data_IF_285215282533
#
_entry.id   IF_285215282533
#
_cell.length_a   1.000
_cell.length_b   1.000
_cell.length_c   1.000
_cell.angle_alpha   90.00
_cell.angle_beta   90.00
_cell.angle_gamma   90.00
#
_symmetry.space_group_name_H-M   'P 1'
#
loop_
_entity.id
_entity.type
_entity.pdbx_description
1 polymer ?
#
# COMPACT_ATOMS: atom_id res chain seq x y z
N UNK A 1 -9.88 -8.68 10.65
CA UNK A 1 -9.79 -7.90 9.81
C UNK A 1 -8.66 -7.55 9.30
N UNK A 2 -8.53 -7.94 7.77
CA UNK A 2 -7.42 -7.43 7.10
C UNK A 2 -7.39 -5.97 6.80
N UNK A 3 -5.87 -4.90 7.16
CA UNK A 3 -5.74 -3.49 7.22
C UNK A 3 -5.10 -3.27 5.85
N UNK A 4 -5.10 -2.05 5.38
CA UNK A 4 -4.61 -1.92 3.91
C UNK A 4 -3.44 -1.86 3.95
N UNK A 5 -2.00 -1.34 5.08
CA UNK A 5 -0.97 -1.51 5.07
C UNK A 5 -1.05 -3.00 5.24
N UNK A 6 -1.28 -4.48 5.88
CA UNK A 6 -0.87 -5.43 6.03
C UNK A 6 -0.94 -5.87 4.26
N UNK A 7 -2.32 -5.25 3.71
CA UNK A 7 -2.66 -6.24 2.55
C UNK A 7 -1.45 -5.59 1.57
N UNK A 8 -1.00 -4.17 1.48
CA UNK A 8 -0.23 -3.88 0.53
C UNK A 8 1.39 -4.65 0.86
N UNK A 9 1.99 -4.71 2.37
CA UNK A 9 2.97 -5.48 2.81
C UNK A 9 2.76 -7.28 1.92
N UNK A 10 1.72 -7.59 2.23
CA UNK A 10 1.10 -9.28 1.62
C UNK A 10 1.35 -9.07 0.23
N UNK A 11 0.99 -8.03 -0.76
CA UNK A 11 1.49 -8.27 -2.25
C UNK A 11 2.68 -7.67 -3.08
N UNK A 12 3.37 -6.92 -2.01
CA UNK A 12 4.63 -6.37 -2.02
C UNK A 12 5.67 -8.06 -1.90
N UNK A 13 5.36 -8.55 -0.68
CA UNK A 13 5.99 -10.00 -0.47
C UNK A 13 5.69 -11.38 -1.36
N UNK A 14 4.77 -11.00 -1.91
CA UNK A 14 4.11 -12.07 -2.98
C UNK A 14 5.32 -12.05 -4.44
N UNK A 15 5.68 -10.90 -4.31
CA UNK A 15 6.62 -10.21 -5.35
C UNK A 15 7.82 -10.31 -5.51
N UNK A 16 8.20 -10.39 -4.04
CA UNK A 16 9.37 -10.50 -3.48
C UNK A 16 9.96 -9.37 -3.63
N UNK A 17 9.78 -8.54 -3.20
CA UNK A 17 10.34 -6.99 -3.36
C UNK A 17 10.68 -6.44 -2.04
N UNK A 18 12.05 -6.23 -1.86
CA UNK A 18 11.94 -5.69 -0.69
C UNK A 18 12.08 -4.11 -0.82
N UNK A 19 11.67 -3.50 0.20
CA UNK A 19 11.44 -2.24 0.32
C UNK A 19 12.24 -1.07 -0.31
N UNK A 20 13.82 -1.52 -0.09
CA UNK A 20 15.00 -0.53 -0.53
C UNK A 20 14.35 -0.68 -2.60
N UNK A 21 14.59 -2.17 -2.95
CA UNK A 21 14.21 -2.23 -4.06
C UNK A 21 13.22 -1.44 -5.28
N UNK A 22 11.65 -1.48 -4.06
CA UNK A 22 10.81 -0.49 -4.68
C UNK A 22 10.49 0.72 -4.18
N UNK A 23 12.00 1.52 -3.55
CA UNK A 23 12.06 2.69 -3.53
C UNK A 23 13.06 3.22 -4.76
N UNK A 24 13.45 1.87 -5.34
CA UNK A 24 14.83 2.18 -6.15
C UNK A 24 14.52 2.50 -7.53
N UNK A 25 13.18 1.33 -7.68
CA UNK A 25 12.08 1.08 -8.86
C UNK A 25 11.44 2.42 -9.07
N UNK A 26 10.25 2.84 -7.33
CA UNK A 26 9.64 3.98 -7.88
C UNK A 26 10.06 5.09 -8.07
N UNK A 27 11.48 5.23 -8.52
CA UNK A 27 12.70 6.82 -8.49
C UNK A 27 12.69 6.45 -9.99
N UNK A 28 13.50 5.21 -10.45
CA UNK A 28 13.87 5.23 -11.96
C UNK A 28 12.69 5.11 -12.56
N UNK A 29 11.87 4.65 -12.60
CA UNK A 29 10.88 3.50 -13.58
C UNK A 29 9.46 5.29 -13.61
N UNK A 30 9.49 5.52 -12.31
CA UNK A 30 8.16 6.72 -12.06
C UNK A 30 8.51 8.39 -12.09
N UNK A 31 10.00 8.33 -11.54
CA UNK A 31 10.84 9.69 -10.91
C UNK A 31 10.11 10.51 -9.57
N UNK A 32 9.03 9.30 -9.51
CA UNK A 32 8.75 9.59 -8.16
C UNK A 32 9.90 9.58 -6.90
N UNK A 33 9.51 10.02 -5.27
CA UNK A 33 10.59 10.48 -4.39
C UNK A 33 10.17 9.97 -3.36
N UNK A 34 10.30 8.67 -2.28
CA UNK A 34 10.03 8.13 -1.21
C UNK A 34 11.10 7.22 -0.82
N UNK A 35 10.48 7.14 0.52
CA UNK A 35 11.94 6.04 1.40
C UNK A 35 11.27 4.79 1.47
N UNK A 36 12.16 4.15 2.47
CA UNK A 36 11.75 2.99 2.99
C UNK A 36 11.28 3.12 4.53
N UNK A 37 11.12 4.17 5.19
CA UNK A 37 10.75 4.56 6.46
C UNK A 37 9.19 4.82 5.94
N UNK A 38 8.87 5.76 4.82
CA UNK A 38 7.22 6.03 4.42
C UNK A 38 6.73 4.66 3.82
N UNK A 39 7.18 3.70 3.03
CA UNK A 39 6.42 2.68 2.71
C UNK A 39 6.47 1.86 4.11
N UNK A 40 7.27 1.58 4.99
CA UNK A 40 7.18 0.79 6.27
C UNK A 40 5.99 1.55 7.06
N UNK A 41 6.30 2.91 7.27
CA UNK A 41 5.30 3.35 7.96
C UNK A 41 3.55 2.88 7.39
N UNK A 42 3.30 3.11 6.20
CA UNK A 42 2.12 2.63 5.51
C UNK A 42 1.85 1.19 5.89
N UNK A 43 2.77 0.37 5.19
CA UNK A 43 2.69 -1.36 5.41
C UNK A 43 2.46 -1.81 6.42
N UNK A 44 2.90 -0.88 7.77
CA UNK A 44 2.55 -0.91 9.43
C UNK A 44 1.01 -0.44 9.76
N UNK A 45 0.41 0.10 8.79
CA UNK A 45 -1.12 1.21 9.20
C UNK A 45 -0.28 2.38 10.13
N UNK A 46 0.97 2.47 10.36
CA UNK A 46 1.28 3.95 11.28
C UNK A 46 1.01 5.17 10.66
N UNK A 47 1.37 4.91 9.56
CA UNK A 47 0.75 6.35 8.34
C UNK A 47 -0.69 5.91 7.93
N UNK A 48 -1.65 6.40 8.16
CA UNK A 48 -3.35 6.31 7.19
C UNK A 48 -3.61 6.93 6.38
N UNK A 49 -2.50 7.59 5.90
CA UNK A 49 -2.67 8.30 4.40
C UNK A 49 -1.41 7.80 3.43
N UNK A 50 -1.99 7.76 2.53
CA UNK A 50 -1.19 6.94 0.84
C UNK A 50 -1.42 8.43 0.39
N UNK A 51 -0.19 9.02 -0.62
CA UNK A 51 -0.31 9.91 -1.31
C UNK A 51 -0.82 9.00 -3.00
N UNK A 52 -1.83 9.72 -3.73
CA UNK A 52 -2.79 8.85 -4.69
C UNK A 52 -1.62 8.25 -6.16
N UNK A 53 -0.45 8.97 -6.23
CA UNK A 53 0.29 8.78 -7.30
C UNK A 53 1.11 7.85 -6.89
N UNK A 54 1.45 7.79 -5.12
CA UNK A 54 2.13 6.16 -4.50
C UNK A 54 1.55 5.07 -4.84
N UNK A 55 0.07 5.69 -4.41
CA UNK A 55 -0.61 4.34 -4.67
C UNK A 55 -1.01 3.64 -6.16
N UNK A 56 -0.86 4.35 -7.19
CA UNK A 56 -1.00 3.88 -8.73
C UNK A 56 0.26 3.04 -8.95
N UNK A 57 1.68 3.88 -8.07
CA UNK A 57 2.82 3.30 -8.34
C UNK A 57 2.96 1.74 -7.94
N UNK A 58 2.77 1.58 -6.48
CA UNK A 58 2.52 1.23 -5.49
C UNK A 58 1.66 -0.50 -6.26
N UNK A 59 0.73 0.52 -6.97
CA UNK A 59 -0.46 -1.22 -7.52
C UNK A 59 0.13 -1.56 -8.69
N UNK A 60 0.98 -0.81 -9.45
CA UNK A 60 1.94 -1.50 -10.50
C UNK A 60 3.11 -2.23 -10.16
N UNK A 61 3.43 -2.11 -9.44
CA UNK A 61 5.09 -2.49 -8.72
C UNK A 61 4.65 -4.11 -7.96
N UNK A 62 3.01 -4.01 -7.16
CA UNK A 62 2.92 -4.89 -6.10
C UNK A 62 1.55 -5.98 -7.14
N UNK A 63 1.36 -5.59 -8.32
CA UNK A 63 0.35 -5.83 -8.98
C UNK A 63 -1.25 -6.27 -7.75
N UNK A 64 -1.10 -4.82 -6.98
CA UNK A 64 -2.23 -4.68 -6.71
C UNK A 64 -3.51 -4.26 -7.55
N UNK A 65 -5.23 -5.23 -7.08
CA UNK A 65 -6.01 -4.98 -7.84
C UNK A 65 -6.66 -3.89 -6.74
N UNK A 66 -7.00 -2.59 -7.57
CA UNK A 66 -7.55 -1.51 -6.90
C UNK A 66 -8.93 -1.83 -6.85
N UNK A 67 -9.48 -2.86 -7.45
CA UNK A 67 -11.34 -3.07 -6.97
C UNK A 67 -11.34 -4.17 -5.70
N UNK A 68 -10.40 -4.76 -5.78
CA UNK A 68 -10.07 -5.30 -4.56
C UNK A 68 -9.59 -4.44 -3.19
N UNK A 69 -8.70 -3.79 -3.81
CA UNK A 69 -8.39 -2.76 -2.42
C UNK A 69 -9.53 -1.70 -1.52
N UNK A 70 -10.38 -1.01 -2.98
CA UNK A 70 -11.78 -0.53 -2.95
C UNK A 70 -12.38 -1.10 -2.01
N UNK A 71 -12.81 -2.58 -2.16
CA UNK A 71 -13.96 -3.61 -1.44
C UNK A 71 -13.06 -3.41 -0.06
N UNK A 72 -12.04 -3.91 0.22
CA UNK A 72 -11.41 -3.76 1.62
C UNK A 72 -11.05 -2.56 2.30
N UNK A 73 -11.37 -1.68 1.78
CA UNK A 73 -11.75 0.14 2.31
C UNK A 73 -12.98 -0.13 2.77
N UNK A 74 -13.91 -0.12 1.63
CA UNK A 74 -15.44 0.10 2.27
C UNK A 74 -15.84 -0.61 3.28
N UNK A 75 -15.16 -2.25 3.22
CA UNK A 75 -16.00 -3.12 4.02
C UNK A 75 -15.32 -2.26 5.23
N UNK A 76 -13.94 -2.19 5.31
CA UNK A 76 -13.46 -1.86 6.86
C UNK A 76 -13.96 -0.47 7.09
N UNK A 77 -14.64 0.84 6.69
CA UNK A 77 -15.31 1.68 6.89
C UNK A 77 -16.66 1.13 7.66
N UNK A 78 -17.58 0.13 6.74
CA UNK A 78 -18.92 -0.78 6.86
C UNK A 78 -19.05 -0.70 8.73
N UNK A 79 -17.69 -1.83 8.45
CA UNK A 79 -17.54 -2.69 9.64
C UNK A 79 -17.11 -2.25 11.09
N UNK A 80 -16.42 -0.71 10.92
CA UNK A 80 -15.81 0.01 12.05
C UNK A 80 -17.09 1.04 12.25
N UNK A 81 -18.00 1.58 11.33
CA UNK A 81 -19.19 2.02 11.95
C UNK A 81 -20.17 1.30 13.06
N UNK A 82 -20.14 -0.06 12.58
CA UNK A 82 -21.25 -0.84 13.49
C UNK A 82 -20.47 -1.13 14.83
N UNK A 83 -19.52 -0.95 14.99
CA UNK A 83 -18.70 -0.95 16.74
C UNK A 83 -18.85 0.28 17.24
N UNK A 84 -19.39 1.00 16.79
CA UNK A 84 -20.62 2.34 18.06
C UNK A 84 -21.49 2.21 18.40
#
# INVERSE_FOLDING_TARGET
>A
MMTIGRYLRTKRFFKELTLQQVVDTVKSDYNFSTSTSVLSAIETDKNKIIDGELLFVLSDLYGVDLKELQELILNNLKTNNNRR
#
